data_IF_386257112547
#
_entry.id   IF_386257112547
#
_cell.length_a   1.000
_cell.length_b   1.000
_cell.length_c   1.000
_cell.angle_alpha   90.00
_cell.angle_beta   90.00
_cell.angle_gamma   90.00
#
_symmetry.space_group_name_H-M   'P 1'
#
loop_
_entity.id
_entity.type
_entity.pdbx_description
1 polymer ?
#
# COMPACT_ATOMS: atom_id res chain seq x y z
N UNK A 1 -0.91 17.41 -3.31
CA UNK A 1 0.21 17.08 -2.41
C UNK A 1 1.42 17.20 -3.37
N UNK A 2 2.94 17.42 -2.77
CA UNK A 2 4.33 17.31 -3.03
C UNK A 2 4.51 16.29 -2.29
N UNK A 3 5.46 15.37 -3.51
CA UNK A 3 6.15 14.00 -2.72
C UNK A 3 7.27 14.05 -3.71
N UNK A 4 8.42 13.45 -3.65
CA UNK A 4 9.54 12.77 -4.09
C UNK A 4 9.55 12.27 -5.55
N UNK A 5 9.90 12.07 -6.41
CA UNK A 5 9.76 10.98 -7.84
C UNK A 5 10.33 9.83 -6.82
N UNK A 6 9.87 8.59 -7.52
CA UNK A 6 10.65 7.34 -7.38
C UNK A 6 11.88 7.48 -7.40
N UNK A 7 12.88 8.17 -8.12
CA UNK A 7 13.97 8.35 -8.98
C UNK A 7 14.29 8.98 -7.06
N UNK A 8 14.45 9.89 -7.19
CA UNK A 8 14.51 10.97 -5.85
C UNK A 8 14.69 10.41 -4.45
N UNK A 9 13.49 9.56 -4.39
CA UNK A 9 13.27 8.90 -3.15
C UNK A 9 14.40 8.04 -2.64
N UNK A 10 14.95 6.97 -3.48
CA UNK A 10 15.51 6.54 -4.04
C UNK A 10 16.93 6.58 -3.71
N UNK A 11 17.52 8.26 -3.53
CA UNK A 11 18.82 8.79 -3.53
C UNK A 11 18.86 9.14 -2.16
N UNK A 12 17.87 9.77 -1.78
CA UNK A 12 17.85 9.88 -0.07
C UNK A 12 17.60 9.16 0.88
N UNK A 13 17.56 7.47 0.52
CA UNK A 13 17.32 6.77 1.29
C UNK A 13 16.64 6.69 2.51
N UNK A 14 15.34 7.51 2.36
CA UNK A 14 14.72 7.92 3.70
C UNK A 14 13.61 7.03 4.01
N UNK A 15 13.41 5.99 3.08
CA UNK A 15 12.29 4.79 2.89
C UNK A 15 12.76 3.28 3.22
N UNK A 16 13.35 3.41 4.68
CA UNK A 16 13.97 1.52 4.86
C UNK A 16 12.85 0.90 6.05
N UNK A 17 12.21 1.49 6.42
CA UNK A 17 11.35 0.75 7.44
C UNK A 17 10.54 -0.17 6.57
N UNK A 18 10.90 -0.72 5.43
CA UNK A 18 9.59 -1.47 4.63
C UNK A 18 10.18 -2.90 4.71
N UNK A 19 11.74 -3.55 5.36
CA UNK A 19 11.90 -4.56 5.27
C UNK A 19 11.99 -5.05 6.73
N UNK A 20 11.36 -6.49 7.31
CA UNK A 20 11.45 -6.46 8.42
C UNK A 20 12.62 -6.87 9.23
N UNK A 21 14.34 -6.64 8.67
CA UNK A 21 15.36 -7.28 9.71
C UNK A 21 15.92 -6.26 10.32
N UNK A 22 15.13 -5.10 10.61
CA UNK A 22 15.33 -4.40 12.05
C UNK A 22 15.23 -5.25 13.50
N UNK A 23 16.64 -5.81 14.06
CA UNK A 23 16.39 -6.41 15.31
C UNK A 23 15.12 -5.76 16.24
N UNK A 24 14.49 -4.67 16.33
CA UNK A 24 13.15 -4.35 16.56
C UNK A 24 12.06 -5.09 16.74
N UNK A 25 11.75 -6.21 15.50
CA UNK A 25 10.64 -6.48 15.54
C UNK A 25 11.45 -8.43 15.48
N UNK A 26 12.34 -8.70 14.95
CA UNK A 26 12.30 -10.11 14.58
C UNK A 26 14.03 -10.90 15.58
N UNK A 27 13.89 -10.06 16.89
CA UNK A 27 14.89 -10.73 18.02
C UNK A 27 15.75 -11.82 17.30
N UNK A 28 16.64 -11.72 16.44
CA UNK A 28 17.35 -12.57 16.86
C UNK A 28 17.45 -13.72 15.42
N UNK A 29 16.61 -12.79 14.17
CA UNK A 29 16.63 -13.76 13.21
C UNK A 29 17.83 -13.08 12.28
N UNK A 30 18.39 -14.22 11.28
CA UNK A 30 19.72 -13.54 10.84
C UNK A 30 18.97 -13.49 9.32
N UNK A 31 19.64 -12.52 8.35
CA UNK A 31 19.53 -12.46 7.06
C UNK A 31 18.97 -13.34 6.43
N UNK A 32 19.65 -14.45 6.58
CA UNK A 32 19.41 -15.78 5.85
C UNK A 32 17.77 -16.50 6.09
N UNK A 33 17.36 -15.95 6.61
CA UNK A 33 15.68 -16.49 7.12
C UNK A 33 14.63 -15.66 6.68
N UNK A 34 15.09 -14.37 5.80
CA UNK A 34 14.20 -13.82 4.80
C UNK A 34 13.59 -14.87 3.52
N UNK A 35 12.43 -14.84 3.66
CA UNK A 35 11.65 -15.75 2.73
C UNK A 35 12.03 -15.17 1.20
N UNK A 36 12.38 -16.36 0.64
CA UNK A 36 12.85 -16.27 -1.03
C UNK A 36 10.86 -16.11 -1.68
N UNK A 37 11.16 -15.49 -2.71
CA UNK A 37 10.30 -15.05 -3.59
C UNK A 37 9.84 -16.21 -3.97
N UNK A 38 8.45 -17.01 -3.53
CA UNK A 38 7.27 -17.55 -3.92
C UNK A 38 7.38 -18.38 -5.77
N UNK A 39 7.69 -19.56 -5.91
CA UNK A 39 7.66 -19.74 -7.50
C UNK A 39 6.51 -19.68 -7.98
N UNK A 40 5.37 -19.08 -7.56
CA UNK A 40 3.96 -18.54 -8.69
C UNK A 40 3.99 -17.21 -8.15
N UNK A 41 4.77 -16.20 -7.37
CA UNK A 41 4.84 -14.96 -7.59
C UNK A 41 4.23 -14.01 -8.54
N UNK A 42 3.60 -13.36 -9.26
CA UNK A 42 3.51 -12.93 -10.25
C UNK A 42 4.61 -11.39 -10.25
N UNK A 43 5.03 -10.92 -9.82
CA UNK A 43 5.60 -9.88 -9.12
C UNK A 43 6.84 -10.72 -9.44
N UNK A 44 8.24 -9.67 -10.23
CA UNK A 44 9.08 -9.84 -10.65
C UNK A 44 10.28 -9.78 -9.39
N UNK A 45 10.28 -8.81 -8.74
CA UNK A 45 11.21 -8.76 -7.25
C UNK A 45 10.09 -9.38 -5.61
N UNK A 46 11.05 -9.75 -5.23
CA UNK A 46 10.68 -10.09 -3.81
C UNK A 46 10.67 -8.32 -2.69
N UNK A 47 9.07 -8.33 -2.12
CA UNK A 47 9.36 -7.11 -1.26
C UNK A 47 10.43 -7.21 -0.27
N UNK A 48 10.69 -8.13 0.48
CA UNK A 48 11.87 -8.16 1.57
C UNK A 48 13.58 -7.96 1.03
N UNK A 49 13.48 -7.69 -0.68
CA UNK A 49 14.78 -7.01 -0.73
C UNK A 49 15.11 -5.96 -0.54
N UNK A 50 16.19 -5.69 0.12
CA UNK A 50 16.82 -4.13 0.76
C UNK A 50 16.77 -3.30 -0.29
N UNK A 51 16.63 -1.99 -0.47
CA UNK A 51 17.47 -1.09 -1.29
C UNK A 51 18.72 -0.92 -1.59
N UNK A 52 20.05 -1.42 -0.66
CA UNK A 52 20.68 -1.67 -0.53
C UNK A 52 21.23 -2.85 -1.74
N UNK A 53 20.29 -3.55 -1.69
CA UNK A 53 21.33 -5.30 -2.51
C UNK A 53 20.30 -4.90 -3.91
N UNK A 54 19.17 -4.29 -4.11
CA UNK A 54 18.47 -4.22 -4.96
C UNK A 54 17.68 -2.85 -5.51
N UNK A 55 18.26 -1.48 -5.93
CA UNK A 55 17.63 -0.41 -6.05
C UNK A 55 16.77 -0.55 -7.08
N UNK A 56 16.43 -1.28 -8.03
CA UNK A 56 14.97 -1.80 -9.00
C UNK A 56 13.90 -2.30 -8.47
N UNK A 57 14.28 -3.43 -7.25
CA UNK A 57 13.12 -3.65 -6.48
C UNK A 57 12.40 -2.92 -5.70
N UNK A 58 13.57 -1.97 -5.33
CA UNK A 58 13.21 -0.56 -4.33
C UNK A 58 12.27 -0.14 -5.03
N UNK A 59 12.42 0.57 -5.98
CA UNK A 59 11.58 1.60 -7.00
C UNK A 59 10.24 0.37 -7.41
N UNK A 60 10.73 -0.67 -7.88
CA UNK A 60 9.28 -1.52 -8.17
C UNK A 60 8.03 -1.19 -7.16
N UNK A 61 8.43 -1.87 -5.90
CA UNK A 61 7.82 -1.85 -5.04
C UNK A 61 7.29 -0.31 -3.74
N UNK A 62 8.09 0.45 -4.53
CA UNK A 62 7.83 2.04 -3.25
C UNK A 62 6.48 2.86 -4.57
N UNK A 63 6.52 2.29 -5.87
CA UNK A 63 5.36 2.83 -6.91
C UNK A 63 4.09 2.37 -6.09
N UNK A 64 3.70 1.54 -5.32
CA UNK A 64 2.85 0.80 -5.06
C UNK A 64 2.02 1.76 -3.84
N UNK A 65 3.30 2.67 -3.14
CA UNK A 65 3.04 3.22 -1.68
C UNK A 65 1.82 4.47 -1.93
N UNK A 66 0.68 4.69 -0.93
CA UNK A 66 -0.44 5.46 -0.99
C UNK A 66 -0.21 7.07 -1.57
N UNK A 67 1.18 7.32 -1.28
CA UNK A 67 0.69 9.17 -1.81
C UNK A 67 1.80 8.89 -3.24
N UNK A 68 1.43 7.45 -4.39
CA UNK A 68 1.74 7.58 -5.07
C UNK A 68 0.73 7.33 -5.80
N UNK A 69 -0.32 6.33 -5.33
CA UNK A 69 -1.91 5.77 -5.63
C UNK A 69 -2.39 7.02 -5.61
N UNK A 70 -2.78 8.38 -5.07
CA UNK A 70 -3.36 9.61 -5.00
C UNK A 70 -2.84 10.23 -6.23
N UNK A 71 -4.15 10.95 -6.41
CA UNK A 71 -4.54 11.71 -7.87
C UNK A 71 -4.07 13.26 -7.49
N UNK A 72 -4.11 14.03 -8.89
CA UNK A 72 -3.30 15.22 -8.36
C UNK A 72 -2.47 15.66 -7.54
N UNK A 73 -1.64 14.31 -7.08
CA UNK A 73 -0.04 14.46 -6.69
C UNK A 73 1.08 14.95 -7.22
N UNK A 74 1.67 15.63 -7.44
CA UNK A 74 2.79 16.56 -7.66
C UNK A 74 4.03 15.94 -7.39
N UNK A 75 4.80 15.16 -8.46
CA UNK A 75 6.31 14.90 -7.70
C UNK A 75 7.18 15.60 -8.38
N UNK A 76 8.77 15.63 -7.52
CA UNK A 76 9.61 16.59 -7.39
C UNK A 76 10.73 16.16 -7.40
N UNK A 77 11.59 16.15 -8.40
CA UNK A 77 13.41 15.01 -8.95
C UNK A 77 14.23 15.91 -7.93
N UNK A 78 14.04 17.01 -7.28
CA UNK A 78 15.49 17.61 -6.66
C UNK A 78 14.91 18.73 -5.61
N UNK A 79 15.34 19.48 -4.56
CA UNK A 79 14.65 20.41 -3.99
C UNK A 79 14.42 21.52 -4.52
N UNK A 80 15.30 22.07 -5.93
CA UNK A 80 15.10 23.59 -6.31
C UNK A 80 13.65 22.96 -6.91
N UNK A 81 13.59 21.78 -7.68
CA UNK A 81 12.55 21.65 -8.23
C UNK A 81 10.84 21.77 -7.84
N UNK A 82 11.19 21.09 -6.42
CA UNK A 82 10.18 20.94 -5.39
C UNK A 82 9.54 22.89 -5.16
N UNK A 83 10.84 23.86 -5.04
CA UNK A 83 10.63 25.45 -4.80
C UNK A 83 10.34 25.93 -5.91
N UNK A 84 10.48 25.48 -7.15
CA UNK A 84 9.86 25.88 -8.43
C UNK A 84 8.61 25.33 -8.47
N UNK A 85 8.35 24.13 -7.90
CA UNK A 85 6.71 23.92 -8.38
C UNK A 85 5.72 24.35 -6.74
N UNK A 86 6.54 24.74 -6.19
CA UNK A 86 5.75 25.60 -4.90
C UNK A 86 5.12 26.84 -5.33
N UNK A 87 6.11 27.32 -5.95
CA UNK A 87 6.09 28.65 -6.31
C UNK A 87 4.70 29.14 -7.88
N UNK A 88 4.81 27.71 -8.58
CA UNK A 88 4.32 27.90 -10.01
C UNK A 88 2.66 27.42 -9.73
N UNK A 89 2.17 26.18 -8.97
CA UNK A 89 1.28 25.36 -8.42
C UNK A 89 0.22 26.34 -7.79
N UNK A 90 -0.92 26.25 -8.64
CA UNK A 90 -2.53 27.01 -8.63
C UNK A 90 -3.04 25.94 -7.98
N UNK A 91 -2.57 26.43 -6.34
CA UNK A 91 -3.37 25.55 -4.80
C UNK A 91 -4.46 25.75 -4.86
N UNK A 92 -5.43 26.99 -5.50
CA UNK A 92 -6.79 26.46 -4.93
C UNK A 92 -7.25 25.68 -6.20
N UNK A 93 -6.70 25.81 -7.78
CA UNK A 93 -7.18 24.69 -8.60
C UNK A 93 -6.81 22.98 -7.81
N UNK A 94 -5.50 22.86 -7.41
CA UNK A 94 -5.42 21.33 -6.58
C UNK A 94 -6.33 21.09 -5.87
N UNK A 95 -6.54 22.22 -4.69
CA UNK A 95 -7.78 21.79 -3.80
C UNK A 95 -9.18 21.44 -4.54
N UNK A 96 -9.59 22.28 -5.43
CA UNK A 96 -10.98 21.80 -5.88
C UNK A 96 -11.37 20.36 -6.73
N UNK A 97 -10.10 20.21 -6.94
CA UNK A 97 -9.56 18.49 -7.97
C UNK A 97 -9.89 17.53 -7.08
N UNK A 98 -8.61 17.93 -5.90
CA UNK A 98 -8.98 16.62 -4.63
C UNK A 98 -10.22 16.67 -4.09
N UNK A 99 -10.90 17.79 -4.19
CA UNK A 99 -12.34 17.88 -3.39
C UNK A 99 -12.96 16.86 -3.99
N UNK A 100 -13.27 17.32 -5.69
CA UNK A 100 -13.90 16.46 -6.41
C UNK A 100 -13.57 14.97 -6.32
N UNK A 101 -12.81 14.67 -6.82
CA UNK A 101 -12.61 13.49 -6.31
C UNK A 101 -12.67 12.79 -5.08
N UNK A 102 -12.47 13.49 -4.27
CA UNK A 102 -12.83 13.09 -2.88
C UNK A 102 -14.12 12.60 -2.40
N UNK A 103 -15.14 13.29 -2.39
CA UNK A 103 -16.59 13.34 -3.18
C UNK A 103 -16.95 11.95 -4.38
N UNK A 104 -15.83 11.74 -5.44
CA UNK A 104 -16.46 10.67 -6.26
C UNK A 104 -15.73 9.54 -5.46
N UNK A 105 -14.90 9.56 -4.75
CA UNK A 105 -14.40 7.89 -4.37
C UNK A 105 -15.54 8.26 -2.98
N UNK A 106 -16.31 8.80 -2.19
CA UNK A 106 -16.84 8.47 -1.29
C UNK A 106 -18.05 8.47 -1.43
N UNK A 107 -18.82 8.19 -3.00
CA UNK A 107 -19.73 7.86 -3.59
C UNK A 107 -19.66 6.61 -3.94
N UNK A 108 -18.93 6.23 -4.56
CA UNK A 108 -18.33 4.78 -5.04
C UNK A 108 -17.99 3.45 -3.65
N UNK A 109 -17.32 4.42 -2.79
CA UNK A 109 -17.39 3.26 -1.42
C UNK A 109 -18.58 3.29 -1.12
N UNK A 110 -19.17 4.09 -0.77
CA UNK A 110 -20.70 3.94 0.07
C UNK A 110 -21.32 3.18 -0.78
N UNK A 111 -21.58 2.95 -2.59
CA UNK A 111 -21.99 2.33 -3.36
C UNK A 111 -21.47 0.80 -2.78
N UNK A 112 -20.23 0.45 -3.00
CA UNK A 112 -19.78 -0.70 -2.36
C UNK A 112 -19.99 -1.55 -1.29
N UNK A 113 -20.17 -0.39 -0.60
CA UNK A 113 -20.44 -0.73 0.95
C UNK A 113 -21.50 -1.33 1.09
N UNK A 114 -22.93 -0.64 0.48
CA UNK A 114 -23.70 -1.22 0.13
C UNK A 114 -24.13 -2.44 -0.11
N UNK A 115 -23.36 -3.05 -1.48
CA UNK A 115 -23.67 -4.20 -2.05
C UNK A 115 -22.93 -5.07 -1.04
N UNK A 116 -21.90 -5.25 -0.49
CA UNK A 116 -21.27 -6.22 0.32
C UNK A 116 -22.01 -6.03 1.26
N UNK A 117 -22.65 -5.09 2.31
CA UNK A 117 -24.25 -5.12 3.05
C UNK A 117 -25.24 -6.31 2.64
N UNK A 118 -25.69 -5.99 1.56
CA UNK A 118 -26.97 -6.66 1.18
C UNK A 118 -26.55 -8.34 0.37
N UNK A 119 -25.01 -8.20 0.34
CA UNK A 119 -24.83 -9.80 0.77
C UNK A 119 -24.87 -10.66 1.81
N UNK A 120 -24.93 -9.70 3.09
CA UNK A 120 -24.65 -10.34 4.36
C UNK A 120 -26.03 -10.89 4.94
N UNK A 121 -25.94 -12.09 5.15
CA UNK A 121 -27.01 -13.46 5.23
C UNK A 121 -27.97 -12.59 6.29
N UNK A 122 -29.55 -11.82 6.65
CA UNK A 122 -30.12 -11.23 7.70
C UNK A 122 -29.97 -12.42 8.91
N UNK A 123 -29.88 -13.48 8.83
CA UNK A 123 -29.46 -14.46 9.96
C UNK A 123 -27.95 -14.97 10.24
N UNK A 124 -27.26 -14.13 9.84
CA UNK A 124 -25.84 -14.75 10.10
C UNK A 124 -25.52 -14.85 11.39
N UNK A 125 -24.98 -16.13 11.98
CA UNK A 125 -24.40 -16.19 13.07
C UNK A 125 -22.91 -15.58 13.01
N UNK A 126 -23.06 -14.34 13.78
CA UNK A 126 -21.52 -13.85 14.44
C UNK A 126 -21.27 -14.80 15.58
N UNK A 127 -19.53 -14.98 14.98
CA UNK A 127 -19.32 -15.93 15.71
C UNK A 127 -19.11 -15.19 17.50
N UNK A 128 -19.45 -16.16 18.52
CA UNK A 128 -19.00 -15.62 19.88
C UNK A 128 -17.77 -15.38 20.57
N UNK A 129 -17.05 -15.49 19.89
CA UNK A 129 -15.57 -15.52 20.22
C UNK A 129 -14.24 -15.85 19.30
N UNK A 130 -13.09 -15.44 19.55
CA UNK A 130 -12.19 -15.55 18.67
C UNK A 130 -12.04 -16.94 17.85
N UNK A 131 -12.09 -18.14 18.60
CA UNK A 131 -11.76 -19.66 18.12
C UNK A 131 -12.62 -19.74 17.20
N UNK A 132 -13.89 -19.51 18.06
CA UNK A 132 -15.04 -19.88 16.63
C UNK A 132 -15.29 -18.88 15.40
N UNK A 133 -14.96 -17.69 15.42
CA UNK A 133 -14.76 -17.09 14.54
C UNK A 133 -13.25 -17.62 13.24
N UNK A 134 -12.33 -17.93 13.30
CA UNK A 134 -11.45 -18.45 13.15
C UNK A 134 -11.72 -20.30 12.18
N UNK A 135 -12.80 -20.58 13.39
CA UNK A 135 -12.65 -21.98 13.04
C UNK A 135 -13.75 -21.78 11.64
N UNK A 136 -14.65 -20.98 11.76
CA UNK A 136 -15.65 -20.71 10.59
C UNK A 136 -14.91 -20.13 8.73
N UNK A 137 -14.33 -19.10 9.45
CA UNK A 137 -13.51 -18.72 8.63
C UNK A 137 -12.46 -19.89 7.81
N UNK A 138 -11.95 -20.75 8.09
CA UNK A 138 -10.90 -21.58 7.68
C UNK A 138 -11.98 -22.83 7.51
N UNK A 139 -13.09 -23.12 8.05
CA UNK A 139 -13.99 -24.26 7.08
C UNK A 139 -14.72 -23.74 6.05
N UNK A 140 -15.10 -22.71 5.76
CA UNK A 140 -15.77 -21.96 4.66
C UNK A 140 -14.10 -21.97 3.52
N UNK A 141 -13.07 -21.24 3.48
CA UNK A 141 -12.34 -21.67 2.53
C UNK A 141 -12.16 -23.50 1.86
N UNK A 142 -12.54 -24.43 2.73
CA UNK A 142 -12.29 -25.69 2.40
C UNK A 142 -13.34 -26.18 1.59
N UNK A 143 -14.53 -25.60 0.94
CA UNK A 143 -16.03 -25.30 0.38
C UNK A 143 -15.84 -24.91 -1.04
N UNK A 144 -15.23 -23.92 -0.94
CA UNK A 144 -15.26 -23.03 -2.58
C UNK A 144 -13.49 -23.70 -3.31
N UNK A 145 -12.67 -24.87 -2.90
CA UNK A 145 -11.72 -25.56 -3.51
C UNK A 145 -11.93 -26.98 -4.23
N UNK A 146 -13.31 -27.14 -4.46
CA UNK A 146 -13.94 -28.18 -4.92
C UNK A 146 -14.69 -28.08 -6.32
#
# INVERSE_FOLDING_TARGET
MFVPSIQFIAQLNIVDDRILPTGAYCRNLKFADIPKQHPKSNHPYSPDIAPSENLEAFKYWIQFADFYQLPYIQTFDSWDDLIVKLAQTNFQSVHDQMMTENLRRRTYLIKEWLKIIDQIEPNRTVPQNYKQAIKILWETEQLQST
#
